data_IF_887974061169
#
_entry.id   IF_887974061169
#
_cell.length_a   1.000
_cell.length_b   1.000
_cell.length_c   1.000
_cell.angle_alpha   90.00
_cell.angle_beta   90.00
_cell.angle_gamma   90.00
#
_symmetry.space_group_name_H-M   'P 1'
#
loop_
_entity.id
_entity.type
_entity.pdbx_description
1 polymer ?
#
# COMPACT_ATOMS: atom_id res chain seq x y z
N UNK A 1 -10.72 22.91 -14.30
CA UNK A 1 -9.87 24.05 -14.63
C UNK A 1 -8.88 23.83 -13.92
N UNK A 2 -7.28 23.69 -14.48
CA UNK A 2 -6.65 22.96 -13.28
C UNK A 2 -6.04 24.35 -13.22
N UNK A 3 -5.13 23.64 -11.86
CA UNK A 3 -4.63 24.85 -10.94
C UNK A 3 -2.99 24.86 -11.36
N UNK A 4 -2.89 25.99 -11.55
CA UNK A 4 -1.41 26.14 -12.07
C UNK A 4 -0.55 26.88 -11.32
N UNK A 5 0.30 26.00 -10.26
CA UNK A 5 1.40 26.58 -9.03
C UNK A 5 2.62 27.32 -9.90
N UNK A 6 3.47 28.27 -8.88
CA UNK A 6 4.98 28.20 -9.32
C UNK A 6 5.42 27.16 -8.39
N UNK A 7 6.28 26.61 -9.16
CA UNK A 7 6.81 25.43 -7.93
C UNK A 7 8.50 26.04 -7.95
N UNK A 8 8.69 25.62 -6.84
CA UNK A 8 10.04 26.18 -6.06
C UNK A 8 10.44 25.09 -5.13
N UNK A 9 11.93 24.72 -4.83
CA UNK A 9 12.51 24.18 -3.87
C UNK A 9 12.85 24.54 -2.70
N UNK A 10 12.76 26.03 -2.86
CA UNK A 10 13.39 27.12 -1.68
C UNK A 10 12.36 27.64 -1.48
N UNK A 11 12.35 28.60 -0.37
CA UNK A 11 11.37 29.86 -0.01
C UNK A 11 11.25 30.69 -0.77
N UNK A 12 10.11 31.42 -1.07
CA UNK A 12 10.18 32.16 -2.24
C UNK A 12 10.58 33.76 -1.47
N UNK A 13 10.92 34.25 -2.60
CA UNK A 13 11.30 35.68 -2.46
C UNK A 13 9.95 37.01 -2.61
N UNK A 14 10.32 37.53 -1.51
CA UNK A 14 9.21 38.67 -1.91
C UNK A 14 8.57 38.85 -3.57
N UNK A 15 9.27 39.63 -4.27
CA UNK A 15 9.38 39.47 -5.56
C UNK A 15 8.34 38.05 -6.18
N UNK A 16 8.87 36.95 -5.84
CA UNK A 16 8.03 35.83 -6.17
C UNK A 16 6.53 35.55 -5.89
N UNK A 17 6.55 36.15 -4.43
CA UNK A 17 5.38 36.18 -3.60
C UNK A 17 4.21 37.54 -4.27
N UNK A 18 4.53 38.35 -5.01
CA UNK A 18 4.18 39.73 -5.75
C UNK A 18 3.88 39.15 -7.00
N UNK A 19 4.75 38.65 -7.74
CA UNK A 19 4.29 37.97 -8.75
C UNK A 19 3.37 36.96 -9.02
N UNK A 20 3.73 36.01 -8.46
CA UNK A 20 2.73 34.51 -8.66
C UNK A 20 1.55 34.22 -7.71
N UNK A 21 0.08 34.69 -7.34
CA UNK A 21 -0.74 33.72 -6.96
C UNK A 21 -0.86 32.70 -5.90
N UNK A 22 -0.16 31.61 -6.72
CA UNK A 22 0.16 30.12 -5.97
C UNK A 22 1.49 29.57 -6.43
N UNK A 23 1.85 29.83 -5.19
CA UNK A 23 3.20 29.30 -4.99
C UNK A 23 3.10 27.67 -4.21
N UNK A 24 3.81 26.45 -4.52
CA UNK A 24 4.43 25.69 -4.08
C UNK A 24 5.81 25.13 -3.86
N UNK A 25 5.92 25.06 -2.60
CA UNK A 25 7.24 24.51 -1.92
C UNK A 25 7.16 22.95 -2.34
N UNK A 26 8.58 22.34 -3.18
CA UNK A 26 8.50 21.27 -3.09
C UNK A 26 9.85 20.76 -2.15
N UNK A 27 9.85 19.81 -1.44
CA UNK A 27 11.12 19.33 -1.02
C UNK A 27 11.11 17.95 -1.08
N UNK A 28 12.19 17.91 -1.68
CA UNK A 28 12.40 16.56 -2.13
C UNK A 28 12.65 15.29 -0.62
N UNK A 29 11.73 14.59 -0.20
CA UNK A 29 12.32 14.06 0.72
C UNK A 29 13.05 12.31 0.23
N UNK A 30 14.44 12.43 1.49
CA UNK A 30 15.08 11.11 0.84
C UNK A 30 14.57 10.17 1.34
N UNK A 31 13.28 10.17 1.98
CA UNK A 31 13.44 8.92 2.93
C UNK A 31 11.91 8.36 2.14
N UNK A 32 11.88 7.06 2.26
CA UNK A 32 11.04 5.67 1.29
C UNK A 32 11.91 4.86 1.22
N UNK A 33 11.26 3.48 0.87
CA UNK A 33 11.47 2.33 0.18
C UNK A 33 11.43 2.16 -1.33
N UNK A 34 12.51 1.29 -1.72
CA UNK A 34 12.49 0.73 -2.63
C UNK A 34 11.16 0.01 -2.96
N UNK A 35 10.65 0.26 -4.41
CA UNK A 35 9.30 -0.40 -4.56
C UNK A 35 9.30 -2.02 -4.90
N UNK A 36 8.37 -2.85 -4.07
CA UNK A 36 9.02 -4.27 -4.18
C UNK A 36 7.20 -4.69 -5.04
N UNK A 37 7.65 -5.70 -5.67
CA UNK A 37 6.54 -6.34 -6.85
C UNK A 37 6.66 -8.09 -6.81
N UNK A 38 5.21 -8.85 -6.80
CA UNK A 38 5.44 -9.79 -6.94
C UNK A 38 4.30 -10.18 -8.12
N UNK A 39 5.23 -10.33 -9.35
CA UNK A 39 4.45 -11.34 -10.48
C UNK A 39 3.14 -12.16 -9.76
N UNK A 40 1.43 -11.88 -10.00
CA UNK A 40 0.53 -12.48 -9.90
C UNK A 40 0.09 -13.97 -10.68
N UNK A 41 1.04 -13.68 -11.44
CA UNK A 41 1.19 -15.26 -12.35
C UNK A 41 1.79 -16.33 -11.80
N UNK A 42 3.08 -16.09 -10.46
CA UNK A 42 3.36 -16.90 -9.77
C UNK A 42 2.20 -18.13 -9.76
N UNK A 43 3.11 -19.42 -9.77
CA UNK A 43 2.75 -20.01 -8.99
C UNK A 43 1.98 -20.10 -7.35
N UNK A 44 3.05 -19.61 -6.78
CA UNK A 44 3.10 -19.08 -5.33
C UNK A 44 1.93 -18.38 -4.70
N UNK A 45 1.65 -17.23 -5.82
CA UNK A 45 1.02 -16.24 -5.88
C UNK A 45 -0.77 -16.80 -6.11
N UNK A 46 -0.75 -17.66 -6.91
CA UNK A 46 -1.85 -18.47 -7.57
C UNK A 46 -2.33 -18.99 -6.25
N UNK A 47 -1.86 -20.64 -6.09
CA UNK A 47 -1.61 -21.28 -4.34
C UNK A 47 -2.37 -20.12 -3.38
N UNK A 48 -1.66 -18.71 -2.97
CA UNK A 48 -2.01 -18.01 -2.14
C UNK A 48 -3.12 -17.58 -2.29
N UNK A 49 -4.03 -17.02 -3.07
CA UNK A 49 -5.03 -16.32 -3.96
C UNK A 49 -6.03 -17.82 -3.94
N UNK A 50 -6.01 -18.99 -4.12
CA UNK A 50 -6.46 -19.98 -3.60
C UNK A 50 -7.00 -20.55 -2.56
N UNK A 51 -6.03 -20.64 -1.88
CA UNK A 51 -5.92 -20.79 -0.18
C UNK A 51 -6.93 -19.70 0.48
N UNK A 52 -6.63 -18.50 0.28
CA UNK A 52 -7.24 -17.24 1.01
C UNK A 52 -9.34 -17.66 0.51
N UNK A 53 -9.36 -17.91 -1.22
CA UNK A 53 -10.13 -17.83 -1.46
C UNK A 53 -11.19 -19.28 -1.39
N UNK A 54 -10.64 -20.48 -0.79
CA UNK A 54 -11.26 -21.79 -0.06
C UNK A 54 -11.38 -21.03 1.09
N UNK A 55 -10.79 -20.43 1.80
CA UNK A 55 -11.32 -19.80 3.80
C UNK A 55 -12.59 -19.09 3.41
N UNK A 56 -12.94 -18.28 2.49
CA UNK A 56 -13.88 -17.34 2.62
C UNK A 56 -15.24 -17.43 1.66
N UNK A 57 -15.97 -17.12 1.98
CA UNK A 57 -17.30 -17.50 0.80
C UNK A 57 -17.45 -16.47 0.35
N UNK A 58 -17.00 -14.91 -0.06
CA UNK A 58 -16.60 -13.73 -0.31
C UNK A 58 -15.69 -14.09 -1.72
N UNK A 59 -16.19 -13.28 -2.60
CA UNK A 59 -15.26 -13.34 -3.53
C UNK A 59 -13.75 -12.38 -3.49
N UNK A 60 -12.63 -13.19 -3.31
CA UNK A 60 -11.29 -12.52 -3.15
C UNK A 60 -10.92 -11.54 -4.16
N UNK A 61 -10.65 -10.14 -3.85
CA UNK A 61 -10.14 -9.38 -4.46
C UNK A 61 -8.79 -9.09 -4.75
N UNK A 62 -8.27 -9.22 -5.71
CA UNK A 62 -6.89 -9.16 -5.90
C UNK A 62 -6.42 -7.64 -7.00
N UNK A 63 -5.30 -7.08 -6.14
CA UNK A 63 -4.74 -6.05 -6.64
C UNK A 63 -3.41 -5.90 -6.68
N UNK A 64 -2.92 -5.97 -8.06
CA UNK A 64 -1.68 -5.94 -8.82
C UNK A 64 -0.93 -5.16 -8.23
N UNK A 65 -1.40 -4.06 -7.45
CA UNK A 65 -0.48 -2.86 -7.07
C UNK A 65 -1.29 -2.02 -5.73
N UNK A 66 -0.81 -1.78 -4.68
CA UNK A 66 -1.05 -0.99 -3.44
C UNK A 66 -0.72 0.01 -3.09
N UNK A 67 -1.37 1.19 -2.83
CA UNK A 67 -0.77 2.93 -2.33
C UNK A 67 0.24 2.12 -0.77
N UNK A 68 1.01 3.11 -0.50
CA UNK A 68 1.92 3.41 0.45
C UNK A 68 3.36 2.16 -0.25
N UNK A 69 4.02 2.63 1.26
CA UNK A 69 5.45 2.18 1.34
C UNK A 69 5.57 1.22 2.48
N UNK A 70 6.68 -0.02 2.61
CA UNK A 70 6.95 -0.48 3.18
C UNK A 70 8.55 -0.90 2.73
N UNK A 71 9.41 -1.50 3.81
CA UNK A 71 10.68 -1.75 3.56
C UNK A 71 10.34 -3.26 3.07
N UNK A 72 9.50 -3.59 2.44
CA UNK A 72 9.12 -5.11 1.84
C UNK A 72 10.11 -5.97 0.88
N UNK A 73 11.33 -4.92 0.08
CA UNK A 73 12.13 -5.04 -1.15
C UNK A 73 13.34 -5.73 0.36
N UNK A 74 13.76 -5.61 1.40
CA UNK A 74 14.24 -6.05 2.08
C UNK A 74 14.31 -8.04 2.07
N UNK A 75 13.39 -8.34 2.31
CA UNK A 75 12.46 -9.68 1.97
C UNK A 75 13.04 -10.76 0.56
N UNK A 76 12.88 -9.34 -0.54
CA UNK A 76 13.36 -10.25 -1.56
C UNK A 76 15.11 -10.20 -1.86
N UNK A 77 15.30 -9.01 -1.81
CA UNK A 77 17.50 -8.73 -1.66
C UNK A 77 17.52 -9.42 -0.50
N UNK A 78 17.33 -9.92 0.47
CA UNK A 78 18.00 -10.87 1.42
C UNK A 78 17.52 -12.34 1.98
N UNK A 79 16.99 -12.88 1.27
CA UNK A 79 15.88 -13.88 2.08
C UNK A 79 15.94 -14.19 -0.19
N UNK A 80 15.77 -14.03 -0.94
CA UNK A 80 15.20 -14.07 -2.10
C UNK A 80 13.21 -14.66 -2.08
N UNK A 81 13.41 -13.90 -0.54
CA UNK A 81 11.71 -14.17 -0.80
C UNK A 81 10.33 -13.20 -1.65
N UNK A 82 9.26 -13.75 -2.31
CA UNK A 82 8.43 -12.94 -2.52
C UNK A 82 7.27 -12.67 -1.38
N UNK A 83 6.88 -11.76 -1.94
CA UNK A 83 6.03 -10.98 -0.81
C UNK A 83 4.53 -11.18 -1.46
N UNK A 84 3.23 -11.56 -0.35
CA UNK A 84 2.29 -10.84 -0.99
C UNK A 84 1.33 -10.32 0.42
N UNK A 85 0.92 -9.16 -0.10
CA UNK A 85 -0.04 -8.48 0.84
C UNK A 85 -1.15 -8.93 1.09
N UNK A 86 -1.60 -9.73 2.16
CA UNK A 86 -3.28 -9.62 2.71
C UNK A 86 -3.86 -8.49 3.17
N UNK A 87 -4.66 -7.80 2.88
CA UNK A 87 -5.41 -6.61 3.36
C UNK A 87 -6.69 -7.46 4.55
N UNK A 88 -6.07 -6.94 5.79
CA UNK A 88 -7.47 -7.32 6.88
C UNK A 88 -8.04 -6.86 7.51
N UNK A 89 -7.54 -5.10 6.98
CA UNK A 89 -8.68 -4.08 7.21
C UNK A 89 -9.73 -3.84 6.38
N UNK A 90 -10.94 -3.11 7.16
CA UNK A 90 -12.04 -2.34 6.04
C UNK A 90 -11.13 -1.58 5.36
N UNK A 91 -12.35 -1.17 4.06
CA UNK A 91 -11.59 -0.07 3.43
C UNK A 91 -11.78 1.08 3.92
N UNK A 92 -12.77 1.26 4.48
CA UNK A 92 -13.69 2.89 5.75
C UNK A 92 -12.52 2.80 6.67
N UNK A 93 -11.15 1.85 7.22
CA UNK A 93 -10.72 1.88 8.45
C UNK A 93 -10.24 3.43 8.92
N UNK A 94 -10.05 4.26 7.81
CA UNK A 94 -9.27 5.86 8.61
C UNK A 94 -8.19 5.26 8.85
N UNK A 95 -7.40 4.57 8.13
CA UNK A 95 -5.68 4.64 8.22
C UNK A 95 -4.70 5.59 8.49
N UNK A 96 -4.49 5.90 9.16
CA UNK A 96 -3.07 6.94 9.75
C UNK A 96 -4.31 8.44 9.85
N UNK A 97 -5.39 8.03 10.57
CA UNK A 97 -6.29 9.22 10.17
C UNK A 97 -6.83 9.20 11.70
N UNK A 98 -8.15 10.40 12.64
CA UNK A 98 -8.63 10.04 13.67
C UNK A 98 -9.47 8.99 13.33
N UNK A 99 -9.98 8.48 14.48
CA UNK A 99 -11.11 7.12 14.57
C UNK A 99 -10.45 5.89 13.30
N UNK A 100 -8.94 5.92 13.23
CA UNK A 100 -8.47 4.46 12.59
C UNK A 100 -9.14 3.17 13.57
N UNK A 101 -10.17 2.76 12.72
CA UNK A 101 -10.67 1.49 13.11
C UNK A 101 -10.88 0.00 12.36
N UNK A 102 -11.20 -1.03 12.82
CA UNK A 102 -11.22 -2.11 12.51
C UNK A 102 -12.14 -3.14 12.52
N UNK A 103 -13.01 -3.52 11.63
CA UNK A 103 -14.22 -4.57 12.08
C UNK A 103 -13.68 -5.63 12.62
N UNK A 104 -14.32 -6.46 14.20
CA UNK A 104 -13.91 -7.78 14.06
C UNK A 104 -14.34 -8.54 13.33
N UNK A 105 -15.38 -8.60 12.78
CA UNK A 105 -15.66 -9.70 11.32
C UNK A 105 -14.20 -9.84 10.66
N UNK A 106 -13.73 -8.80 10.32
CA UNK A 106 -12.74 -8.56 9.53
C UNK A 106 -11.20 -9.56 9.99
N UNK A 107 -11.17 -9.22 11.47
CA UNK A 107 -9.78 -10.11 12.07
C UNK A 107 -10.51 -11.51 11.84
N UNK A 108 -11.77 -11.91 12.64
CA UNK A 108 -12.03 -13.48 12.17
C UNK A 108 -11.66 -14.22 10.98
N UNK A 109 -12.36 -13.26 9.71
CA UNK A 109 -12.21 -13.78 8.54
C UNK A 109 -10.35 -14.08 8.29
N UNK A 110 -9.80 -12.64 8.64
CA UNK A 110 -8.14 -12.80 8.53
C UNK A 110 -7.80 -14.02 9.27
N UNK A 111 -8.12 -14.63 10.34
CA UNK A 111 -7.69 -15.74 11.09
C UNK A 111 -7.75 -16.84 10.30
N UNK A 112 -8.63 -17.28 9.73
CA UNK A 112 -9.28 -18.26 8.80
C UNK A 112 -8.39 -18.77 7.48
N UNK A 113 -7.92 -17.06 6.35
CA UNK A 113 -7.24 -16.73 5.46
C UNK A 113 -6.09 -16.92 6.10
N UNK A 114 -5.36 -16.48 7.21
CA UNK A 114 -4.05 -16.29 7.23
C UNK A 114 -3.92 -18.45 7.66
N UNK A 115 -4.68 -18.98 8.86
CA UNK A 115 -4.82 -20.27 8.95
C UNK A 115 -4.45 -21.37 7.41
N UNK A 116 -5.48 -20.95 6.30
CA UNK A 116 -5.11 -21.11 5.38
C UNK A 116 -3.64 -21.39 4.70
N UNK A 117 -3.67 -20.14 4.53
CA UNK A 117 -1.93 -19.97 4.25
C UNK A 117 -0.36 -21.05 4.38
N UNK A 118 -0.98 -21.04 6.01
CA UNK A 118 0.05 -21.35 6.76
C UNK A 118 -0.02 -23.14 6.25
N UNK A 119 -1.42 -23.50 6.14
CA UNK A 119 -1.47 -24.94 6.05
C UNK A 119 -1.37 -25.37 4.83
N UNK A 120 -1.14 -24.48 3.64
CA UNK A 120 -0.48 -24.82 2.34
C UNK A 120 0.82 -25.69 2.21
N UNK A 121 0.47 -27.20 1.44
CA UNK A 121 1.41 -28.07 1.05
C UNK A 121 2.69 -27.24 0.10
#
# INVERSE_FOLDING_TARGET
MGFVFYVIDRNPTDEERAKYSKIAKVTADRGGYNAQRTPMDLPIAKQIIAAVQGATKEKVLTFPTAGGSLPLFLFEKHLNAKVVNLCIANHDNNQHSENENTRIHNIWESIKQLSAIMMME
#
